data_IF_300334943408
#
_entry.id   IF_300334943408
#
_cell.length_a   1.000
_cell.length_b   1.000
_cell.length_c   1.000
_cell.angle_alpha   90.00
_cell.angle_beta   90.00
_cell.angle_gamma   90.00
#
_symmetry.space_group_name_H-M   'P 1'
#
loop_
_entity.id
_entity.type
_entity.pdbx_description
1 polymer ?
#
# COMPACT_ATOMS: atom_id res chain seq x y z
N UNK A 1 -52.58 -39.12 17.98
CA UNK A 1 -52.41 -38.16 17.37
C UNK A 1 -50.97 -37.47 16.79
N UNK A 2 -49.68 -38.58 17.05
CA UNK A 2 -48.60 -37.51 16.89
C UNK A 2 -47.34 -37.76 16.30
N UNK A 3 -47.85 -39.02 14.91
CA UNK A 3 -46.85 -39.68 14.47
C UNK A 3 -46.41 -38.89 13.20
N UNK A 4 -46.99 -37.71 12.67
CA UNK A 4 -46.84 -36.82 11.61
C UNK A 4 -45.55 -35.37 12.11
N UNK A 5 -45.80 -35.16 13.50
CA UNK A 5 -44.61 -34.11 13.65
C UNK A 5 -43.13 -34.34 13.52
N UNK A 6 -42.80 -35.73 13.36
CA UNK A 6 -41.40 -35.97 13.57
C UNK A 6 -40.39 -35.99 12.59
N UNK A 7 -41.06 -35.62 11.03
CA UNK A 7 -40.69 -35.84 9.54
C UNK A 7 -40.78 -33.99 9.48
N UNK A 8 -40.82 -33.13 9.91
CA UNK A 8 -40.50 -31.57 9.82
C UNK A 8 -39.03 -31.11 9.98
N UNK A 9 -38.64 -31.51 11.45
CA UNK A 9 -37.62 -31.32 11.87
C UNK A 9 -36.24 -31.59 11.14
N UNK A 10 -35.97 -32.65 9.91
CA UNK A 10 -34.56 -32.64 9.25
C UNK A 10 -34.82 -32.12 8.37
N UNK A 11 -35.71 -31.06 7.62
CA UNK A 11 -36.08 -30.74 6.61
C UNK A 11 -35.04 -29.42 6.42
N UNK A 12 -35.39 -28.44 7.92
CA UNK A 12 -34.82 -27.17 8.55
C UNK A 12 -33.26 -26.94 8.43
N UNK A 13 -32.78 -27.76 8.79
CA UNK A 13 -31.38 -27.88 9.02
C UNK A 13 -30.50 -27.50 7.51
N UNK A 14 -31.44 -28.25 6.61
CA UNK A 14 -30.59 -28.48 5.42
C UNK A 14 -30.45 -27.03 4.79
N UNK A 15 -31.62 -26.20 5.20
CA UNK A 15 -31.34 -24.33 4.39
C UNK A 15 -30.62 -23.32 4.92
N UNK A 16 -30.11 -24.17 6.26
CA UNK A 16 -28.65 -23.21 7.02
C UNK A 16 -27.48 -22.70 5.98
N UNK A 17 -27.41 -23.95 4.93
CA UNK A 17 -25.74 -24.19 4.20
C UNK A 17 -26.52 -23.34 2.49
N UNK A 18 -26.04 -22.27 2.60
CA UNK A 18 -25.98 -21.97 1.40
C UNK A 18 -24.76 -21.43 0.11
N UNK A 19 -24.67 -22.43 -0.49
CA UNK A 19 -23.85 -22.40 -1.71
C UNK A 19 -24.02 -21.62 -2.45
N UNK A 20 -22.57 -20.94 -1.98
CA UNK A 20 -21.99 -19.42 -2.64
C UNK A 20 -20.67 -19.67 -3.87
N UNK A 21 -21.31 -18.73 -4.73
CA UNK A 21 -19.57 -18.92 -5.73
C UNK A 21 -18.14 -18.46 -4.71
N UNK A 22 -17.31 -18.48 -5.57
CA UNK A 22 -16.13 -17.82 -4.74
C UNK A 22 -15.92 -16.46 -4.74
N UNK A 23 -16.66 -16.23 -5.92
CA UNK A 23 -16.96 -14.69 -5.64
C UNK A 23 -18.04 -13.72 -4.51
N UNK A 24 -18.55 -14.84 -4.76
CA UNK A 24 -19.74 -13.84 -3.60
C UNK A 24 -19.55 -14.71 -2.08
N UNK A 25 -18.66 -16.11 -1.90
CA UNK A 25 -18.16 -15.91 -0.53
C UNK A 25 -16.95 -15.04 -0.38
N UNK A 26 -16.05 -14.58 -1.28
CA UNK A 26 -15.48 -13.16 -1.08
C UNK A 26 -15.74 -11.84 -0.79
N UNK A 27 -17.19 -11.63 -1.45
CA UNK A 27 -17.68 -10.37 -1.44
C UNK A 27 -18.40 -10.64 0.02
N UNK A 28 -18.83 -11.78 0.75
CA UNK A 28 -19.50 -11.65 1.88
C UNK A 28 -18.74 -11.64 2.72
N UNK A 29 -17.07 -12.46 2.51
CA UNK A 29 -16.54 -11.94 3.54
C UNK A 29 -15.94 -10.42 3.67
N UNK A 30 -15.87 -9.78 2.75
CA UNK A 30 -15.28 -8.35 2.86
C UNK A 30 -16.11 -7.38 1.53
N UNK A 31 -17.15 -7.25 2.48
CA UNK A 31 -17.93 -6.55 1.78
C UNK A 31 -17.16 -5.08 0.98
N UNK A 32 -17.57 -4.78 -0.12
CA UNK A 32 -17.00 -3.64 -1.09
C UNK A 32 -16.90 -2.33 -0.29
N UNK A 33 -15.55 -2.18 -0.29
CA UNK A 33 -14.67 -1.14 0.31
C UNK A 33 -14.54 0.07 -0.31
N UNK A 34 -15.08 1.51 -0.37
CA UNK A 34 -15.37 2.27 -1.32
C UNK A 34 -13.59 2.76 -1.89
N UNK A 35 -12.60 2.36 -0.47
CA UNK A 35 -11.24 3.22 -1.25
C UNK A 35 -10.68 1.74 -1.93
N UNK A 36 -11.45 0.96 -2.53
CA UNK A 36 -11.17 -0.19 -3.28
C UNK A 36 -11.55 0.48 -5.25
N UNK A 37 -12.52 1.59 -4.75
CA UNK A 37 -13.28 1.62 -6.43
C UNK A 37 -12.54 2.17 -7.17
N UNK A 38 -11.75 2.78 -6.92
CA UNK A 38 -10.83 3.48 -7.87
C UNK A 38 -9.50 4.00 -7.46
N UNK A 39 -8.80 2.52 -7.57
CA UNK A 39 -7.18 2.82 -7.70
C UNK A 39 -6.66 3.92 -8.19
N UNK A 40 -6.89 3.92 -9.58
CA UNK A 40 -6.56 5.04 -10.63
C UNK A 40 -6.26 6.53 -10.29
N UNK A 41 -7.54 6.83 -9.92
CA UNK A 41 -8.26 8.13 -9.67
C UNK A 41 -7.58 8.48 -8.57
N UNK A 42 -7.81 7.50 -7.56
CA UNK A 42 -6.75 7.71 -5.76
C UNK A 42 -5.29 8.51 -6.20
N UNK A 43 -4.30 7.54 -7.16
CA UNK A 43 -3.13 7.46 -7.20
C UNK A 43 -2.68 9.01 -7.99
N UNK A 44 -3.43 8.93 -9.11
CA UNK A 44 -3.33 10.61 -9.70
C UNK A 44 -3.74 11.43 -9.33
N UNK A 45 -4.91 11.51 -8.29
CA UNK A 45 -5.37 12.35 -7.78
C UNK A 45 -4.96 13.26 -6.30
N UNK A 46 -4.57 12.20 -6.00
CA UNK A 46 -4.24 12.22 -4.39
C UNK A 46 -2.99 11.76 -3.92
N UNK A 47 -2.77 10.73 -4.03
CA UNK A 47 -1.62 9.94 -3.83
C UNK A 47 0.11 10.55 -4.29
N UNK A 48 0.00 10.37 -5.64
CA UNK A 48 0.64 11.37 -6.66
C UNK A 48 1.39 12.50 -6.14
N UNK A 49 -0.08 13.48 -6.05
CA UNK A 49 0.25 15.04 -5.18
C UNK A 49 0.79 15.32 -4.16
N UNK A 50 0.02 14.16 -2.99
CA UNK A 50 0.72 14.15 -1.82
C UNK A 50 2.11 13.85 -1.63
N UNK A 51 2.53 12.82 -2.40
CA UNK A 51 4.10 12.50 -2.26
C UNK A 51 4.85 13.29 -3.00
N UNK A 52 4.68 14.13 -3.64
CA UNK A 52 5.09 15.15 -4.60
C UNK A 52 5.67 16.56 -3.85
N UNK A 53 4.16 16.54 -3.19
CA UNK A 53 4.40 18.04 -2.26
C UNK A 53 4.80 17.47 -0.73
N UNK A 54 4.76 16.59 -0.53
CA UNK A 54 5.63 16.50 0.99
C UNK A 54 7.36 16.18 0.93
N UNK A 55 7.56 15.31 -0.35
CA UNK A 55 9.32 15.11 -1.07
C UNK A 55 9.93 16.24 -0.33
N UNK A 56 11.01 16.00 -0.12
CA UNK A 56 12.58 16.58 0.32
C UNK A 56 13.75 15.95 -0.72
N UNK A 57 14.32 17.02 -0.82
CA UNK A 57 15.34 16.60 -1.83
C UNK A 57 16.13 15.31 -0.65
N UNK A 58 16.74 14.22 -1.50
CA UNK A 58 17.45 13.48 -0.98
C UNK A 58 18.77 13.42 0.42
N UNK A 59 19.73 14.40 -0.12
CA UNK A 59 20.89 15.35 0.55
C UNK A 59 19.94 15.78 1.78
N UNK A 60 19.07 16.87 1.44
CA UNK A 60 18.60 17.41 2.88
C UNK A 60 18.41 16.76 3.78
N UNK A 61 17.32 15.46 3.49
CA UNK A 61 16.30 14.27 4.44
C UNK A 61 17.47 13.68 4.93
N UNK A 62 18.41 13.33 4.07
CA UNK A 62 19.50 11.99 5.08
C UNK A 62 20.71 12.88 6.29
N UNK A 63 20.68 14.23 5.72
CA UNK A 63 21.70 15.17 6.68
C UNK A 63 20.62 15.59 7.82
N UNK A 64 19.54 15.96 7.62
CA UNK A 64 18.43 16.18 8.95
C UNK A 64 18.48 14.60 9.95
N UNK A 65 18.32 13.82 9.09
CA UNK A 65 18.08 12.16 10.08
C UNK A 65 19.45 12.07 10.06
N UNK A 66 20.78 12.11 9.95
CA UNK A 66 22.15 12.13 10.72
C UNK A 66 22.22 13.13 11.59
N UNK A 67 21.65 13.91 11.67
CA UNK A 67 22.13 15.38 12.60
C UNK A 67 21.06 15.24 13.89
N UNK A 68 19.82 14.22 14.00
CA UNK A 68 18.93 14.11 15.18
C UNK A 68 19.80 13.07 16.21
N UNK A 69 19.12 13.38 17.46
CA UNK A 69 19.33 12.56 18.62
C UNK A 69 17.68 11.30 18.52
N UNK A 70 16.70 11.89 17.96
CA UNK A 70 15.23 11.96 18.63
C UNK A 70 14.92 11.36 16.94
N UNK A 71 14.47 10.24 16.59
CA UNK A 71 13.92 9.46 15.19
C UNK A 71 12.32 9.75 15.94
N UNK A 72 11.89 10.14 16.38
CA UNK A 72 10.48 10.22 16.78
C UNK A 72 10.31 11.75 16.30
N UNK A 73 10.70 12.82 16.74
CA UNK A 73 10.84 13.65 16.18
C UNK A 73 11.07 14.65 14.80
N UNK A 74 12.33 13.17 14.60
CA UNK A 74 12.14 13.49 12.82
C UNK A 74 11.10 12.80 11.64
N UNK A 75 10.80 11.99 12.11
CA UNK A 75 9.82 11.43 11.49
C UNK A 75 8.51 12.65 11.49
N UNK A 76 8.35 13.16 12.54
CA UNK A 76 6.99 14.36 12.23
C UNK A 76 7.60 15.13 11.79
N UNK A 77 8.67 15.42 11.48
CA UNK A 77 8.96 16.47 10.89
C UNK A 77 9.17 16.48 9.10
N UNK A 78 9.79 15.38 9.15
CA UNK A 78 10.32 14.99 7.29
C UNK A 78 9.53 13.93 7.31
N UNK A 79 9.16 13.00 7.82
CA UNK A 79 8.17 11.78 7.03
C UNK A 79 6.71 11.80 7.57
N UNK A 80 6.00 10.38 7.27
CA UNK A 80 4.94 9.83 7.87
C UNK A 80 4.94 8.66 8.56
N UNK A 81 4.20 8.57 9.74
CA UNK A 81 3.67 7.10 10.23
C UNK A 81 1.73 6.92 10.51
N UNK A 82 1.59 6.16 10.43
CA UNK A 82 -0.25 6.14 10.86
C UNK A 82 0.06 6.02 12.21
N UNK A 83 0.80 4.91 13.06
CA UNK A 83 0.89 4.51 14.19
C UNK A 83 2.06 5.06 14.36
N UNK A 84 2.45 5.03 15.80
CA UNK A 84 3.31 5.16 16.32
C UNK A 84 4.62 3.77 16.14
N UNK A 85 4.24 2.55 16.45
CA UNK A 85 4.47 1.42 16.17
C UNK A 85 4.84 1.28 14.54
N UNK A 86 4.71 1.92 13.45
CA UNK A 86 4.54 1.84 12.37
C UNK A 86 5.73 2.65 11.80
N UNK A 87 6.39 1.51 10.91
CA UNK A 87 7.72 2.42 9.93
C UNK A 87 7.44 3.24 9.85
N UNK A 88 8.17 4.47 9.64
CA UNK A 88 7.98 6.07 9.02
C UNK A 88 8.64 5.84 7.97
N UNK A 89 7.82 6.56 7.06
CA UNK A 89 7.98 6.51 5.50
C UNK A 89 8.39 7.86 5.18
N UNK A 90 9.69 8.44 3.96
CA UNK A 90 9.57 9.74 3.82
C UNK A 90 9.68 9.52 2.51
N UNK A 91 8.88 10.63 1.72
CA UNK A 91 8.58 11.34 0.61
C UNK A 91 10.38 11.94 0.05
N UNK A 92 10.95 11.63 -0.95
CA UNK A 92 11.84 12.06 -1.09
C UNK A 92 12.06 12.26 -2.81
N UNK A 93 12.86 13.39 -2.98
CA UNK A 93 12.84 14.18 -4.61
C UNK A 93 14.78 13.69 -4.49
N UNK A 94 15.21 12.72 -5.77
CA UNK A 94 16.64 12.58 -6.34
C UNK A 94 16.45 13.62 -7.38
N UNK A 95 17.69 13.65 -7.76
CA UNK A 95 18.20 14.38 -9.49
C UNK A 95 19.64 14.71 -9.49
N UNK A 96 20.16 13.61 -10.86
CA UNK A 96 21.28 13.42 -11.13
C UNK A 96 21.65 12.31 -11.86
N UNK A 97 22.55 11.95 -12.12
CA UNK A 97 23.17 11.45 -13.26
C UNK A 97 22.70 9.62 -13.08
N UNK A 98 22.18 8.89 -14.28
CA UNK A 98 21.98 7.32 -13.44
C UNK A 98 22.91 6.78 -14.39
N UNK A 99 23.34 5.97 -13.08
CA UNK A 99 25.28 5.66 -13.31
C UNK A 99 24.92 3.85 -13.69
N UNK A 100 23.71 3.02 -13.11
CA UNK A 100 24.05 2.14 -13.66
C UNK A 100 21.81 1.69 -13.66
N UNK A 101 21.63 0.58 -14.26
CA UNK A 101 19.88 0.41 -14.31
C UNK A 101 20.53 -1.37 -14.58
N UNK A 102 19.45 -1.97 -13.86
CA UNK A 102 19.45 -3.19 -13.53
C UNK A 102 18.11 -3.34 -13.78
N UNK A 103 17.77 -4.46 -14.87
CA UNK A 103 16.40 -5.04 -15.49
C UNK A 103 16.64 -6.10 -15.38
N UNK A 104 16.91 -7.18 -14.95
CA UNK A 104 17.60 -8.68 -15.44
C UNK A 104 16.48 -9.00 -14.05
N UNK A 105 16.68 -8.33 -12.74
CA UNK A 105 15.44 -8.96 -11.96
C UNK A 105 13.64 -8.15 -12.07
N UNK A 106 12.84 -8.88 -11.71
CA UNK A 106 11.59 -8.08 -11.60
C UNK A 106 11.91 -7.14 -10.66
N UNK A 107 12.41 -6.75 -9.32
CA UNK A 107 12.44 -6.10 -8.77
C UNK A 107 13.83 -4.85 -8.96
N UNK A 108 13.85 -4.24 -10.24
CA UNK A 108 14.60 -3.69 -11.25
C UNK A 108 14.87 -2.54 -10.42
N UNK A 109 16.05 -2.03 -10.37
CA UNK A 109 17.09 -1.14 -9.91
C UNK A 109 17.62 -0.04 -10.76
N UNK A 110 17.87 1.05 -10.58
CA UNK A 110 18.42 2.40 -11.01
C UNK A 110 19.16 2.67 -10.05
N UNK A 111 20.67 3.13 -10.16
CA UNK A 111 21.29 3.92 -8.74
C UNK A 111 21.58 5.73 -9.66
N UNK A 112 21.47 6.34 -9.30
CA UNK A 112 21.18 7.63 -9.63
C UNK A 112 22.34 8.69 -8.38
N UNK A 113 23.24 8.83 -9.20
CA UNK A 113 24.37 9.89 -8.78
C UNK A 113 24.05 11.19 -8.81
N UNK A 114 23.38 11.48 -7.17
CA UNK A 114 22.64 12.65 -6.80
C UNK A 114 23.12 13.74 -6.75
N UNK A 115 22.76 14.97 -6.79
CA UNK A 115 23.94 16.08 -7.42
C UNK A 115 24.19 16.43 -5.70
N UNK A 116 24.49 15.64 -4.54
CA UNK A 116 25.22 15.77 -3.79
C UNK A 116 26.59 15.08 -3.61
N UNK A 117 26.69 14.38 -4.77
CA UNK A 117 27.64 12.97 -5.08
C UNK A 117 27.57 11.84 -4.47
N UNK A 118 26.38 11.51 -3.67
CA UNK A 118 25.72 9.97 -3.20
C UNK A 118 25.05 9.45 -4.34
N UNK A 119 25.58 8.11 -4.30
CA UNK A 119 24.63 7.09 -5.05
C UNK A 119 23.26 6.67 -4.18
N UNK A 120 22.20 7.07 -4.91
CA UNK A 120 20.95 6.43 -4.22
C UNK A 120 20.40 5.35 -4.97
N UNK A 121 19.36 4.66 -5.01
CA UNK A 121 18.76 3.21 -5.38
C UNK A 121 17.61 3.44 -5.57
N UNK A 122 17.05 3.66 -6.73
CA UNK A 122 16.04 3.64 -6.94
C UNK A 122 15.03 2.56 -7.32
N UNK A 123 13.95 2.14 -6.75
CA UNK A 123 13.23 0.90 -7.60
C UNK A 123 12.39 1.38 -8.77
N UNK A 124 12.56 0.67 -9.69
CA UNK A 124 11.96 1.05 -11.02
C UNK A 124 11.21 0.05 -11.63
N UNK A 125 10.77 -1.40 -11.10
CA UNK A 125 9.85 -2.22 -11.27
C UNK A 125 10.34 -3.27 -12.32
N UNK A 126 9.19 -3.84 -12.35
CA UNK A 126 7.75 -3.80 -13.01
C UNK A 126 7.25 -4.60 -11.37
N UNK A 127 8.34 -4.83 -10.47
CA UNK A 127 7.60 -5.68 -9.35
C UNK A 127 7.77 -4.94 -7.87
N UNK A 128 7.24 -4.10 -7.29
CA UNK A 128 7.29 -3.29 -6.08
C UNK A 128 6.97 -4.19 -4.65
N UNK A 129 7.72 -4.72 -4.05
CA UNK A 129 7.01 -5.40 -3.05
C UNK A 129 6.83 -4.33 -1.76
N UNK A 130 6.45 -5.35 -0.68
CA UNK A 130 6.06 -4.25 0.57
C UNK A 130 4.93 -3.56 0.12
N UNK A 131 4.59 -2.34 0.58
CA UNK A 131 3.63 -1.47 1.56
C UNK A 131 3.94 -0.17 1.38
N UNK A 132 5.40 -0.05 1.06
CA UNK A 132 5.30 1.43 1.68
C UNK A 132 4.75 2.96 0.51
N UNK A 133 3.86 2.34 -0.44
CA UNK A 133 3.32 3.50 -1.00
C UNK A 133 2.11 3.80 -0.64
N UNK A 134 1.30 2.62 -0.50
CA UNK A 134 0.20 2.83 0.89
C UNK A 134 0.10 3.40 2.03
N UNK A 135 1.48 2.55 2.47
CA UNK A 135 1.91 3.35 4.22
C UNK A 135 2.34 4.67 4.17
N UNK A 136 2.67 5.21 2.78
CA UNK A 136 3.29 6.73 2.75
C UNK A 136 1.72 7.85 2.44
N UNK A 137 0.67 7.10 1.81
CA UNK A 137 -0.53 7.73 1.49
C UNK A 137 -1.65 8.05 2.77
N UNK A 138 -2.04 9.49 3.40
CA UNK A 138 -2.40 9.68 4.32
C UNK A 138 -4.09 9.98 4.39
N UNK A 139 -4.15 9.14 3.11
CA UNK A 139 -5.90 9.66 3.15
C UNK A 139 -6.52 8.03 3.07
N UNK A 140 -5.55 7.24 3.60
CA UNK A 140 -6.16 5.65 4.07
C UNK A 140 -5.17 5.44 5.00
N UNK A 141 -6.11 4.40 6.13
CA UNK A 141 -5.31 3.88 7.24
C UNK A 141 -6.20 2.34 7.47
N UNK A 142 -6.07 1.84 8.35
CA UNK A 142 -6.40 0.73 8.43
C UNK A 142 -7.42 0.18 8.71
N UNK A 143 -8.10 1.13 9.58
CA UNK A 143 -9.41 1.63 10.22
C UNK A 143 -10.63 1.95 8.96
N UNK A 144 -9.86 2.15 8.06
CA UNK A 144 -10.96 2.66 6.74
C UNK A 144 -11.36 1.07 6.05
N UNK A 145 -10.80 -0.29 6.45
CA UNK A 145 -10.75 -1.32 5.91
C UNK A 145 -11.10 -2.27 6.99
N UNK A 146 -12.04 -3.44 6.25
CA UNK A 146 -12.50 -4.78 6.83
C UNK A 146 -11.63 -5.31 7.51
N UNK A 147 -10.37 -5.68 7.00
CA UNK A 147 -9.93 -6.15 7.36
C UNK A 147 -8.29 -6.33 6.90
N UNK A 148 -7.53 -6.74 7.22
CA UNK A 148 -5.80 -7.23 6.99
C UNK A 148 -6.02 -7.29 5.42
N UNK A 149 -6.52 -8.72 5.37
CA UNK A 149 -6.53 -8.73 3.61
C UNK A 149 -6.39 -7.93 2.64
N UNK A 150 -8.05 -7.16 3.36
CA UNK A 150 -8.67 -6.11 2.01
C UNK A 150 -7.19 -5.38 2.12
N UNK A 151 -6.77 -4.97 3.01
CA UNK A 151 -5.51 -3.44 3.93
C UNK A 151 -4.41 -4.05 2.96
N UNK A 152 -4.38 -4.78 2.71
CA UNK A 152 -3.25 -5.75 1.58
C UNK A 152 -3.70 -5.87 0.10
N UNK A 153 -4.81 -5.89 -0.13
CA UNK A 153 -5.43 -6.07 -1.67
C UNK A 153 -4.77 -4.50 -1.73
N UNK A 154 -5.23 -3.47 -0.83
CA UNK A 154 -5.13 -2.11 -1.26
C UNK A 154 -3.81 -1.62 -1.76
N UNK A 155 -2.52 -2.08 -1.01
CA UNK A 155 -1.64 -2.05 -1.18
C UNK A 155 -0.99 -2.54 -2.56
N UNK A 156 -1.37 -4.07 -2.92
CA UNK A 156 -1.42 -4.75 -3.74
C UNK A 156 -1.53 -4.16 -5.31
N UNK A 157 -3.39 -3.10 -5.38
CA UNK A 157 -3.65 -2.64 -6.36
C UNK A 157 -3.02 -1.00 -6.36
N UNK A 158 -2.37 -0.48 -5.52
CA UNK A 158 -1.47 0.90 -5.52
C UNK A 158 -0.14 -0.05 -5.98
N UNK A 159 0.45 -0.46 -5.71
CA UNK A 159 1.80 -1.10 -6.63
C UNK A 159 1.63 -1.45 -7.64
N UNK A 160 0.76 -1.80 -8.00
CA UNK A 160 -0.24 -2.52 -9.67
C UNK A 160 -0.07 -1.39 -10.28
N UNK A 161 -0.75 -0.08 -10.07
CA UNK A 161 -0.61 1.14 -10.42
C UNK A 161 0.41 1.63 -10.66
N UNK A 162 1.05 1.77 -9.91
CA UNK A 162 2.59 2.56 -9.59
C UNK A 162 3.23 1.48 -10.92
N UNK A 163 3.52 -0.14 -11.12
CA UNK A 163 4.04 -0.46 -12.41
C UNK A 163 3.39 0.07 -13.75
N UNK A 164 1.72 -0.03 -13.64
CA UNK A 164 1.15 0.27 -14.88
C UNK A 164 1.56 2.01 -15.41
N UNK A 165 2.06 2.81 -14.55
CA UNK A 165 2.81 3.96 -15.17
C UNK A 165 3.45 4.35 -15.19
N UNK A 166 4.66 3.06 -15.00
CA UNK A 166 6.09 2.98 -15.78
C UNK A 166 6.76 2.21 -16.90
N UNK A 167 5.64 1.85 -17.79
CA UNK A 167 5.42 0.95 -18.82
C UNK A 167 4.75 2.13 -19.57
#
# INVERSE_FOLDING_TARGET
>A
MHKRLWLLLPVVILSGCRIVSQQELADLKNPPNPKMDNIAQTWQQKLVPQVEHDAKPVAELLNALKSTNDFDSACKTYGYRSQEENPCVFSVKVSGEVTAVNTTSRNGRMTVKDVSGDDVTVQIGPIFPGTVLRDAYKGASYQDFNDQVLFGDYSRAINQQAATMMN
#
